data_IF_811719292811
#
_entry.id   IF_811719292811
#
_cell.length_a   1.000
_cell.length_b   1.000
_cell.length_c   1.000
_cell.angle_alpha   90.00
_cell.angle_beta   90.00
_cell.angle_gamma   90.00
#
_symmetry.space_group_name_H-M   'P 1'
#
loop_
_entity.id
_entity.type
_entity.pdbx_description
1 polymer ?
#
# COMPACT_ATOMS: atom_id res chain seq x y z
N UNK A 1 16.19 5.74 -24.88
CA UNK A 1 16.25 6.95 -24.38
C UNK A 1 15.84 6.58 -23.00
N UNK A 2 16.61 6.83 -21.85
CA UNK A 2 16.79 6.63 -20.69
C UNK A 2 15.33 7.45 -20.36
N UNK A 3 14.39 6.82 -19.59
CA UNK A 3 12.99 7.82 -19.16
C UNK A 3 13.60 8.26 -17.85
N UNK A 4 12.58 9.74 -17.97
CA UNK A 4 13.82 10.78 -16.90
C UNK A 4 12.19 10.94 -16.07
N UNK A 5 12.66 10.57 -14.80
CA UNK A 5 11.69 11.57 -13.91
C UNK A 5 11.12 12.66 -13.62
N UNK A 6 10.00 13.55 -13.78
CA UNK A 6 9.51 14.43 -14.09
C UNK A 6 9.39 15.59 -12.46
N UNK A 7 10.01 14.75 -11.55
CA UNK A 7 9.98 15.48 -10.26
C UNK A 7 11.61 15.31 -10.28
N UNK A 8 12.14 14.78 -10.04
CA UNK A 8 13.33 15.29 -9.59
C UNK A 8 14.24 14.97 -10.79
N UNK A 9 14.12 15.15 -12.06
CA UNK A 9 14.87 15.18 -13.56
C UNK A 9 16.31 13.96 -13.54
N UNK A 10 15.91 13.17 -12.77
CA UNK A 10 16.71 11.33 -12.83
C UNK A 10 16.70 10.22 -14.10
N UNK A 11 17.22 9.85 -14.27
CA UNK A 11 16.87 8.48 -14.43
C UNK A 11 16.11 7.95 -14.10
N UNK A 12 14.87 6.93 -14.25
CA UNK A 12 14.30 5.98 -13.62
C UNK A 12 15.37 5.27 -12.83
N UNK A 13 16.07 4.59 -12.77
CA UNK A 13 16.98 3.41 -12.58
C UNK A 13 17.22 4.12 -11.00
N UNK A 14 17.86 5.37 -11.11
CA UNK A 14 18.42 6.42 -10.37
C UNK A 14 18.04 7.25 -9.43
N UNK A 15 16.26 7.33 -9.87
CA UNK A 15 15.31 7.64 -9.01
C UNK A 15 14.50 7.76 -7.64
N UNK A 16 14.70 8.21 -6.11
CA UNK A 16 13.93 7.75 -5.41
C UNK A 16 12.78 8.36 -4.67
N UNK A 17 12.21 8.78 -5.68
CA UNK A 17 10.82 9.35 -5.67
C UNK A 17 9.76 8.66 -4.42
N UNK A 18 9.72 7.45 -4.68
CA UNK A 18 8.73 6.73 -4.29
C UNK A 18 9.46 6.05 -2.96
N UNK A 19 10.15 5.92 -2.77
CA UNK A 19 10.97 5.51 -1.60
C UNK A 19 10.45 7.23 -0.26
N UNK A 20 10.86 8.27 -1.41
CA UNK A 20 10.78 9.10 -0.24
C UNK A 20 9.53 9.55 -0.08
N UNK A 21 8.28 9.00 -0.73
CA UNK A 21 7.19 9.19 -1.14
C UNK A 21 6.52 8.33 0.30
N UNK A 22 7.43 7.18 0.18
CA UNK A 22 6.64 6.01 1.06
C UNK A 22 6.84 6.32 3.04
N UNK A 23 8.27 7.19 3.04
CA UNK A 23 8.46 7.38 4.44
C UNK A 23 7.58 9.05 4.73
N UNK A 24 7.43 9.05 3.83
CA UNK A 24 6.30 10.61 4.22
C UNK A 24 4.82 10.48 4.74
N UNK A 25 4.43 9.70 4.53
CA UNK A 25 2.83 9.18 4.25
C UNK A 25 2.75 8.05 5.49
N UNK A 26 1.56 8.22 6.21
CA UNK A 26 1.11 7.38 7.40
C UNK A 26 0.22 6.48 6.53
N UNK A 27 0.42 5.31 6.81
CA UNK A 27 -0.23 4.42 6.18
C UNK A 27 -1.06 3.67 7.18
N UNK A 28 -2.75 3.87 7.37
CA UNK A 28 -3.63 3.41 8.43
C UNK A 28 -4.26 1.94 7.70
N UNK A 29 -4.36 1.07 8.84
CA UNK A 29 -5.06 -0.51 8.68
C UNK A 29 -5.45 -0.36 9.71
N UNK A 30 -6.74 -1.09 9.14
CA UNK A 30 -8.23 -1.12 10.08
C UNK A 30 -8.68 -2.40 9.36
N UNK A 31 -9.67 -3.16 10.12
CA UNK A 31 -10.96 -4.28 9.83
C UNK A 31 -12.10 -3.35 9.61
N UNK A 32 -12.93 -4.23 8.72
CA UNK A 32 -14.51 -3.54 8.33
C UNK A 32 -14.95 -4.72 8.33
N UNK A 33 -16.69 -4.73 9.08
CA UNK A 33 -17.27 -6.09 8.59
C UNK A 33 -18.12 -5.77 7.29
N UNK A 34 -18.39 -6.54 6.19
CA UNK A 34 -18.95 -6.49 5.11
C UNK A 34 -19.81 -7.95 5.26
N UNK A 35 -20.63 -8.14 4.36
CA UNK A 35 -21.87 -9.39 4.67
C UNK A 35 -21.17 -10.72 5.01
N UNK A 36 -22.39 -10.81 5.58
CA UNK A 36 -22.60 -12.03 6.43
C UNK A 36 -21.48 -11.84 7.41
N UNK A 37 -20.66 -11.12 7.94
CA UNK A 37 -19.55 -10.38 9.23
C UNK A 37 -18.84 -11.23 8.53
N UNK A 38 -18.27 -11.26 7.32
CA UNK A 38 -17.17 -11.34 6.75
C UNK A 38 -15.90 -10.20 7.03
N UNK A 39 -14.95 -10.72 7.66
CA UNK A 39 -14.08 -9.36 7.95
C UNK A 39 -13.08 -9.21 7.09
N UNK A 40 -13.10 -7.60 6.32
CA UNK A 40 -11.97 -7.45 5.62
C UNK A 40 -10.75 -6.51 6.34
N UNK A 41 -9.94 -6.27 6.18
CA UNK A 41 -8.64 -4.95 6.28
C UNK A 41 -8.07 -4.58 5.11
N UNK A 42 -8.43 -3.53 5.75
CA UNK A 42 -8.55 -1.88 5.01
C UNK A 42 -7.05 -1.29 5.35
N UNK A 43 -6.91 -0.73 3.96
CA UNK A 43 -5.71 -0.01 4.24
C UNK A 43 -5.29 1.23 3.11
N UNK A 44 -5.53 2.59 4.02
CA UNK A 44 -5.56 3.96 3.43
C UNK A 44 -4.65 4.90 3.94
N UNK A 45 -4.58 5.73 3.55
CA UNK A 45 -3.84 7.17 3.53
C UNK A 45 -2.44 7.07 2.62
N UNK A 46 -2.39 6.53 1.51
CA UNK A 46 -1.66 6.46 0.68
C UNK A 46 -2.19 7.25 -0.73
N UNK A 47 -1.14 8.25 -1.23
CA UNK A 47 -1.19 9.25 -2.43
C UNK A 47 -1.08 8.35 -3.38
N UNK A 48 -2.32 8.36 -4.35
CA UNK A 48 -2.15 6.76 -5.83
C UNK A 48 -1.38 7.71 -6.59
N UNK A 49 -0.73 9.11 -6.27
CA UNK A 49 0.08 9.96 -7.79
C UNK A 49 1.39 9.50 -7.68
N UNK A 50 1.79 9.09 -6.18
CA UNK A 50 2.97 8.78 -5.64
C UNK A 50 3.14 7.06 -5.83
N UNK A 51 2.19 6.65 -5.13
CA UNK A 51 2.22 4.91 -4.94
C UNK A 51 1.11 4.47 -6.10
N UNK A 52 2.35 2.89 -6.91
CA UNK A 52 1.00 2.53 -7.66
C UNK A 52 0.19 1.21 -6.42
N UNK A 53 -1.13 1.83 -6.24
CA UNK A 53 -1.88 0.94 -5.33
C UNK A 53 -2.54 -0.23 -6.35
N UNK A 54 -1.93 -0.38 -7.28
CA UNK A 54 -2.59 -1.81 -7.63
C UNK A 54 -1.49 -2.63 -7.86
N UNK A 55 -0.04 -2.26 -7.81
CA UNK A 55 0.93 -3.31 -7.82
C UNK A 55 1.45 -3.53 -5.96
N UNK A 56 1.19 -2.36 -5.44
CA UNK A 56 0.76 -2.23 -3.84
C UNK A 56 -0.32 -3.80 -3.30
N UNK A 57 -1.56 -3.45 -4.39
CA UNK A 57 -2.09 -4.80 -3.53
C UNK A 57 -2.14 -5.71 -4.08
N UNK A 58 -1.14 -5.70 -5.05
CA UNK A 58 -0.82 -7.02 -5.48
C UNK A 58 0.34 -8.07 -4.52
N UNK A 59 1.06 -7.13 -4.29
CA UNK A 59 2.29 -7.58 -3.02
C UNK A 59 1.72 -7.94 -1.72
N UNK A 60 0.44 -7.15 -1.52
CA UNK A 60 -0.11 -7.72 -0.30
C UNK A 60 -1.17 -8.58 -0.56
N UNK A 61 -1.82 -9.07 -1.59
CA UNK A 61 -2.55 -10.27 -1.41
C UNK A 61 -1.69 -11.40 -1.56
N UNK A 62 -0.44 -10.92 -2.39
CA UNK A 62 0.49 -12.55 -2.36
C UNK A 62 1.08 -12.69 -1.07
N UNK A 63 1.36 -11.90 0.02
CA UNK A 63 2.05 -11.60 0.93
C UNK A 63 0.57 -12.11 2.41
N UNK A 64 -0.40 -12.00 1.74
CA UNK A 64 -1.37 -12.33 2.60
C UNK A 64 -2.40 -13.62 2.38
N UNK A 65 -1.43 -14.23 1.30
CA UNK A 65 -2.53 -15.35 0.90
C UNK A 65 -3.89 -14.82 0.66
N UNK A 66 -4.58 -13.71 0.48
CA UNK A 66 -5.83 -13.29 0.19
C UNK A 66 -5.94 -12.32 -1.19
N UNK A 67 -7.56 -12.79 -1.21
CA UNK A 67 -8.15 -12.25 -1.83
C UNK A 67 -8.51 -10.08 -1.97
N UNK A 68 -8.45 -9.30 -2.97
CA UNK A 68 -8.61 -8.51 -2.43
C UNK A 68 -8.59 -7.05 -3.80
N UNK A 69 -8.83 -5.88 -3.62
CA UNK A 69 -8.84 -4.53 -4.21
C UNK A 69 -7.74 -3.43 -3.78
N UNK A 70 -7.71 -2.99 -4.48
CA UNK A 70 -7.51 -1.25 -4.89
C UNK A 70 -8.49 -0.69 -5.36
N UNK A 71 -9.49 0.23 -4.41
CA UNK A 71 -10.64 1.30 -5.31
C UNK A 71 -10.56 2.51 -4.50
N UNK A 72 -10.74 3.68 -5.20
CA UNK A 72 -11.07 5.01 -3.83
C UNK A 72 -9.52 4.66 -3.16
N UNK A 73 -8.68 5.13 -3.52
CA UNK A 73 -7.40 5.49 -2.59
C UNK A 73 -7.32 4.31 -1.47
N UNK A 74 -7.83 3.29 -1.58
CA UNK A 74 -7.83 2.52 -0.43
C UNK A 74 -7.49 0.76 -0.76
N UNK A 75 -7.25 -0.04 -0.03
CA UNK A 75 -7.12 -1.54 -0.15
C UNK A 75 -7.52 -2.30 0.10
N UNK A 76 -8.27 -3.46 0.16
CA UNK A 76 -9.09 -4.30 1.01
C UNK A 76 -8.48 -5.50 0.60
N UNK A 77 -8.15 -6.23 1.68
CA UNK A 77 -8.12 -7.68 1.71
C UNK A 77 -9.19 -8.60 2.38
N UNK A 78 -9.25 -9.21 2.10
CA UNK A 78 -10.27 -10.58 2.73
C UNK A 78 -9.78 -11.12 3.45
N UNK A 79 -10.34 -11.35 5.10
CA UNK A 79 -9.85 -11.81 6.85
C UNK A 79 -9.11 -10.69 7.40
N UNK A 80 -8.97 -10.70 8.66
CA UNK A 80 -8.01 -10.03 9.19
C UNK A 80 -6.49 -10.61 9.10
N UNK A 81 -5.66 -9.20 8.70
CA UNK A 81 -4.28 -9.34 8.29
C UNK A 81 -3.51 -8.35 8.39
N UNK A 82 -4.33 -7.64 9.97
CA UNK A 82 -3.66 -6.20 10.54
C UNK A 82 -2.47 -6.27 10.44
N UNK A 83 -1.63 -7.57 11.41
CA UNK A 83 -0.91 -7.64 12.03
C UNK A 83 0.45 -7.91 10.55
N UNK A 84 -0.02 -8.82 9.57
CA UNK A 84 1.15 -9.28 8.20
C UNK A 84 1.35 -7.67 7.28
N UNK A 85 0.13 -6.86 7.19
CA UNK A 85 -0.24 -5.75 6.19
C UNK A 85 1.14 -4.98 7.23
N UNK A 86 0.83 -4.55 8.26
CA UNK A 86 1.94 -3.89 8.88
C UNK A 86 3.45 -3.86 8.82
N UNK A 87 3.77 -5.63 9.41
CA UNK A 87 5.24 -6.19 8.72
C UNK A 87 5.84 -5.32 7.61
N UNK A 88 4.21 -5.86 6.73
CA UNK A 88 4.95 -5.81 5.42
C UNK A 88 4.94 -4.23 4.77
N UNK A 89 4.37 -3.50 4.81
CA UNK A 89 4.52 -2.02 4.72
C UNK A 89 5.55 -1.09 5.76
N UNK A 90 5.55 -1.46 6.74
CA UNK A 90 6.85 -1.31 7.13
C UNK A 90 7.97 -1.81 6.58
N UNK A 91 8.05 -2.97 6.34
CA UNK A 91 9.34 -3.51 5.39
C UNK A 91 9.42 -2.84 3.86
N UNK A 92 8.03 -2.24 3.82
CA UNK A 92 8.68 -1.81 2.12
C UNK A 92 8.73 0.24 2.38
N UNK A 93 8.79 0.46 3.92
CA UNK A 93 9.29 2.01 4.17
C UNK A 93 8.50 2.79 4.63
N UNK A 94 7.18 2.04 4.60
CA UNK A 94 6.00 3.15 5.50
C UNK A 94 5.88 3.52 6.87
N UNK A 95 5.59 4.38 7.48
CA UNK A 95 4.73 4.16 8.64
C UNK A 95 3.79 4.13 8.47
N UNK A 96 2.99 3.09 9.76
CA UNK A 96 2.13 2.25 9.72
C UNK A 96 1.31 2.80 11.34
N UNK A 97 0.07 3.18 11.05
CA UNK A 97 -1.16 3.31 12.13
C UNK A 97 -1.98 2.27 12.15
N UNK A 98 -2.02 1.02 12.92
CA UNK A 98 -3.03 0.02 13.45
C UNK A 98 -4.05 0.18 14.49
N UNK A 99 -5.33 0.47 13.33
CA UNK A 99 -6.55 0.66 14.44
C UNK A 99 -7.34 -1.06 15.03
#
# INVERSE_FOLDING_TARGET
MAEICPVCGLPKELCMCEEIAREQQTVRISTDSRRYGKIVTVVEGIDENDIDMDDLAKKLKSKCAAGGTAKEGRIELQGDHKKKVKEVLEQMGFKTDVR
#
